data_IF_307585600608
#
_entry.id   IF_307585600608
#
_cell.length_a   1.000
_cell.length_b   1.000
_cell.length_c   1.000
_cell.angle_alpha   90.00
_cell.angle_beta   90.00
_cell.angle_gamma   90.00
#
_symmetry.space_group_name_H-M   'P 1'
#
loop_
_entity.id
_entity.type
_entity.pdbx_description
1 polymer ?
#
# COMPACT_ATOMS: atom_id res chain seq x y z
N UNK A 1 -16.56 11.29 2.92
CA UNK A 1 -15.89 9.82 3.03
C UNK A 1 -14.76 10.03 2.25
N UNK A 2 -14.14 9.09 2.88
CA UNK A 2 -12.32 9.04 2.30
C UNK A 2 -12.13 7.23 2.56
N UNK A 3 -11.17 7.06 1.08
CA UNK A 3 -10.56 6.01 0.80
C UNK A 3 -8.75 6.71 1.33
N UNK A 4 -8.91 5.69 1.69
CA UNK A 4 -7.24 5.13 2.73
C UNK A 4 -6.48 4.43 1.82
N UNK A 5 -5.60 4.35 1.74
CA UNK A 5 -3.98 3.96 1.22
C UNK A 5 -3.36 2.98 2.15
N UNK A 6 -3.28 1.98 2.99
CA UNK A 6 -2.34 1.51 4.12
C UNK A 6 -1.24 0.56 3.34
N UNK A 7 0.28 1.02 3.72
CA UNK A 7 1.12 0.80 2.44
C UNK A 7 2.28 0.30 3.68
N UNK A 8 2.88 -1.22 4.12
CA UNK A 8 3.70 -1.92 4.93
C UNK A 8 4.57 -2.26 4.12
N UNK A 9 5.37 -1.50 4.50
CA UNK A 9 7.14 -1.78 3.45
C UNK A 9 8.00 -2.53 3.97
N UNK A 10 8.32 -3.77 3.25
CA UNK A 10 8.82 -4.83 3.31
C UNK A 10 10.61 -4.87 2.89
N UNK A 11 11.29 -5.40 3.06
CA UNK A 11 12.47 -6.08 1.99
C UNK A 11 12.18 -6.43 0.75
N UNK A 12 11.46 -7.26 1.02
CA UNK A 12 11.03 -8.02 -0.52
C UNK A 12 9.64 -8.23 -0.70
N UNK A 13 8.98 -8.05 0.16
CA UNK A 13 6.98 -7.72 0.05
C UNK A 13 6.75 -6.59 0.54
N UNK A 14 5.73 -5.90 -0.83
CA UNK A 14 5.41 -4.47 0.22
C UNK A 14 3.91 -4.94 0.56
N UNK A 15 3.36 -4.63 1.81
CA UNK A 15 2.05 -5.03 1.92
C UNK A 15 1.07 -3.85 1.69
N UNK A 16 -0.10 -3.96 1.73
CA UNK A 16 -0.86 -3.23 1.48
C UNK A 16 -2.79 -2.78 1.70
N UNK A 17 -2.72 -2.29 2.01
CA UNK A 17 -4.36 -2.29 2.56
C UNK A 17 -5.35 -0.97 2.05
N UNK A 18 -6.17 -1.12 1.57
CA UNK A 18 -7.66 0.21 1.15
C UNK A 18 -8.60 -0.29 2.13
N UNK A 19 -9.25 0.90 2.27
CA UNK A 19 -10.45 0.99 3.22
C UNK A 19 -10.97 2.37 2.91
N UNK A 20 -12.39 2.37 2.91
CA UNK A 20 -13.45 3.43 2.79
C UNK A 20 -13.67 3.72 4.24
N UNK A 21 -13.70 5.35 4.50
CA UNK A 21 -14.09 5.45 5.96
C UNK A 21 -15.36 6.73 5.48
N UNK A 22 -16.50 6.35 6.56
CA UNK A 22 -17.64 7.05 6.39
C UNK A 22 -17.94 7.21 7.45
N UNK A 23 -17.96 8.71 8.17
CA UNK A 23 -17.64 8.47 9.55
C UNK A 23 -16.86 7.72 10.73
N UNK A 24 -17.71 6.74 11.28
CA UNK A 24 -16.73 5.93 12.28
C UNK A 24 -16.90 4.69 11.57
N UNK A 25 -17.31 4.62 10.20
CA UNK A 25 -17.26 3.18 10.20
C UNK A 25 -16.32 3.11 8.97
N UNK A 26 -15.54 1.83 8.86
CA UNK A 26 -14.35 1.47 8.13
C UNK A 26 -15.14 -0.27 7.06
N UNK A 27 -14.80 0.52 5.84
CA UNK A 27 -15.01 -0.61 5.23
C UNK A 27 -13.74 -1.37 4.13
N UNK A 28 -13.76 -2.24 4.44
CA UNK A 28 -12.18 -3.06 3.69
C UNK A 28 -12.85 -2.92 2.16
N UNK A 29 -11.86 -2.65 1.12
CA UNK A 29 -12.09 -2.55 -0.23
C UNK A 29 -11.26 -3.64 -1.22
N UNK A 30 -9.63 -3.77 -0.27
CA UNK A 30 -8.87 -4.78 -0.98
C UNK A 30 -7.65 -4.52 -0.11
N UNK A 31 -6.63 -5.63 -0.53
CA UNK A 31 -5.65 -5.76 -0.25
C UNK A 31 -4.48 -6.66 -1.02
N UNK A 32 -3.61 -6.83 -0.75
CA UNK A 32 -2.43 -7.75 -1.41
C UNK A 32 -0.82 -6.87 -1.31
N UNK A 33 -0.11 -7.65 -1.87
CA UNK A 33 1.35 -7.18 -2.12
C UNK A 33 1.89 -7.26 -3.33
N UNK A 34 3.09 -6.29 -3.09
CA UNK A 34 4.03 -6.06 -4.53
C UNK A 34 4.92 -6.60 -4.29
N UNK A 35 5.41 -8.22 -4.82
CA UNK A 35 6.77 -8.79 -4.35
C UNK A 35 7.86 -8.03 -5.35
N UNK A 36 9.22 -7.81 -5.17
CA UNK A 36 10.06 -7.37 -5.48
C UNK A 36 11.66 -8.11 -5.00
N UNK A 37 11.21 -9.16 -5.71
CA UNK A 37 12.66 -10.38 -5.40
C UNK A 37 13.41 -10.08 -6.48
N UNK A 38 13.95 -9.21 -6.08
CA UNK A 38 15.17 -8.71 -7.31
C UNK A 38 16.57 -7.93 -6.50
N UNK A 39 17.42 -8.50 -6.76
CA UNK A 39 18.71 -8.11 -5.90
C UNK A 39 19.17 -6.66 -5.54
N UNK A 40 18.94 -5.62 -7.03
CA UNK A 40 19.39 -4.42 -7.17
C UNK A 40 18.33 -3.31 -6.28
N UNK A 41 18.58 -2.76 -6.05
CA UNK A 41 17.72 -1.18 -5.29
C UNK A 41 17.12 -0.35 -6.35
N UNK A 42 17.55 -0.32 -7.66
CA UNK A 42 17.08 0.39 -8.39
C UNK A 42 15.79 -0.63 -9.12
N UNK A 43 16.30 -1.84 -9.07
CA UNK A 43 15.21 -2.96 -10.14
C UNK A 43 13.99 -2.98 -8.95
N UNK A 44 14.09 -2.84 -7.47
CA UNK A 44 12.80 -2.77 -6.92
C UNK A 44 12.15 -1.47 -6.50
N UNK A 45 12.73 -0.73 -6.54
CA UNK A 45 11.98 0.41 -6.65
C UNK A 45 11.12 1.19 -7.62
N UNK A 46 11.68 0.49 -9.06
CA UNK A 46 11.05 0.25 -9.93
C UNK A 46 9.81 -0.47 -9.80
N UNK A 47 9.71 -1.62 -9.39
CA UNK A 47 8.26 -2.74 -9.22
C UNK A 47 7.45 -1.81 -7.80
N UNK A 48 8.17 -1.56 -7.18
CA UNK A 48 7.42 -0.73 -5.80
C UNK A 48 6.80 0.11 -6.53
N UNK A 49 7.26 1.19 -7.22
CA UNK A 49 6.33 2.21 -7.90
C UNK A 49 5.39 2.02 -8.99
N UNK A 50 5.54 1.07 -9.87
CA UNK A 50 4.64 0.02 -10.90
C UNK A 50 3.73 -0.08 -9.86
N UNK A 51 3.80 -1.10 -9.14
CA UNK A 51 2.42 -1.56 -8.05
C UNK A 51 1.81 -0.57 -7.37
N UNK A 52 2.52 0.48 -6.80
CA UNK A 52 1.49 1.74 -6.15
C UNK A 52 0.89 2.26 -6.81
N UNK A 53 1.63 2.59 -7.92
CA UNK A 53 0.52 3.42 -9.31
C UNK A 53 -0.02 2.92 -9.92
N UNK A 54 -0.44 2.21 -9.14
CA UNK A 54 -1.60 0.98 -10.44
C UNK A 54 -2.77 0.48 -9.27
N UNK A 55 -2.24 0.26 -8.31
CA UNK A 55 -3.37 1.15 -6.95
C UNK A 55 -3.68 2.03 -7.07
N UNK A 56 -2.86 3.17 -6.89
CA UNK A 56 -3.55 4.23 -6.84
C UNK A 56 -4.93 4.80 -8.06
N UNK A 57 -4.27 4.35 -9.28
CA UNK A 57 -5.24 4.26 -10.45
C UNK A 57 -6.68 3.68 -10.26
N UNK A 58 -6.14 2.58 -9.26
CA UNK A 58 -7.46 1.75 -9.47
C UNK A 58 -8.75 1.96 -8.27
N UNK A 59 -8.13 2.88 -6.97
CA UNK A 59 -8.93 3.01 -6.00
C UNK A 59 -8.99 4.24 -5.57
N UNK A 60 -7.79 5.16 -6.59
CA UNK A 60 -8.03 6.50 -6.05
C UNK A 60 -8.17 7.34 -4.78
N UNK A 61 -7.17 6.68 -3.90
CA UNK A 61 -6.84 6.90 -2.56
C UNK A 61 -7.38 8.60 -1.82
N UNK A 62 -7.56 9.34 -0.96
CA UNK A 62 -7.84 10.34 -0.73
C UNK A 62 -6.59 10.46 0.01
N UNK A 63 -6.18 9.46 0.88
CA UNK A 63 -5.00 9.49 1.98
C UNK A 63 -3.99 8.70 1.80
N UNK A 64 -2.69 8.63 2.38
CA UNK A 64 -1.74 7.58 2.33
C UNK A 64 -1.16 7.17 3.74
N UNK A 65 -1.66 6.14 4.39
CA UNK A 65 -0.98 5.87 6.05
C UNK A 65 0.12 4.90 5.57
N UNK A 66 1.44 5.20 6.30
CA UNK A 66 2.71 4.44 6.43
C UNK A 66 2.01 3.58 7.47
N UNK A 67 2.27 1.96 7.19
CA UNK A 67 1.87 1.57 8.51
C UNK A 67 3.27 1.08 8.92
N UNK A 68 3.83 1.03 9.67
CA UNK A 68 5.14 0.85 10.42
C UNK A 68 4.89 -0.29 11.68
N UNK A 69 5.85 -1.12 11.58
CA UNK A 69 6.08 -2.13 12.86
C UNK A 69 6.27 -1.09 13.54
N UNK A 70 5.14 -1.93 15.09
CA UNK A 70 5.80 -1.92 16.27
C UNK A 70 7.15 -2.22 16.46
N UNK A 71 8.17 -0.94 16.82
CA UNK A 71 9.46 -1.50 17.28
C UNK A 71 9.54 -1.80 18.89
N UNK A 72 9.82 -3.02 19.49
CA UNK A 72 9.47 -2.89 21.03
C UNK A 72 11.05 -3.51 21.00
#
# INVERSE_FOLDING_TARGET
MSIILGIDPGSRITGYGVIRQVGRQLTYLGSGCIRTKVDDLPSRLKLIYAGVTEIITQFQPDYFAKIGRAHV
#
